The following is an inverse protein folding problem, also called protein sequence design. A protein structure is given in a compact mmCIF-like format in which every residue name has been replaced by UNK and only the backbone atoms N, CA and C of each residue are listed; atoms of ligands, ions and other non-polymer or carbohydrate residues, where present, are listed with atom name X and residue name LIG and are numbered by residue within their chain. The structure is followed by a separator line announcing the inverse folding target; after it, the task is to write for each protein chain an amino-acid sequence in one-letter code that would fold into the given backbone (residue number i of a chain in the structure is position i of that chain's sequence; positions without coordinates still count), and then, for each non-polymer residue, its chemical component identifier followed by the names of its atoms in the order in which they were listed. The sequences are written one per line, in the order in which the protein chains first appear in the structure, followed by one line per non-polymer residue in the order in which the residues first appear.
data_IF_193131985269
#
_entry.id   IF_193131985269
#
_cell.length_a   1.000
_cell.length_b   1.000
_cell.length_c   1.000
_cell.angle_alpha   90.00
_cell.angle_beta   90.00
_cell.angle_gamma   90.00
#
_symmetry.space_group_name_H-M   'P 1'
#
loop_
_entity.id
_entity.type
_entity.pdbx_description
1 polymer ?
#
# COMPACT_ATOMS: atom_id res chain seq x y z
N UNK A 1 -18.71 -30.27 2.50
CA UNK A 1 -17.93 -28.48 2.77
C UNK A 1 -18.74 -27.45 2.39
N UNK A 2 -19.93 -27.21 3.04
CA UNK A 2 -20.56 -25.67 2.85
C UNK A 2 -19.38 -24.34 1.77
N UNK A 3 -19.59 -24.54 0.67
CA UNK A 3 -18.55 -23.28 0.21
C UNK A 3 -19.68 -22.11 0.01
N UNK A 4 -19.78 -21.32 0.93
CA UNK A 4 -20.45 -20.35 0.91
C UNK A 4 -19.31 -19.25 0.28
N UNK A 5 -19.84 -18.80 -0.92
CA UNK A 5 -18.93 -17.61 -1.85
C UNK A 5 -19.89 -16.38 -1.51
N UNK A 6 -19.56 -14.90 -1.31
CA UNK A 6 -20.33 -13.73 -1.67
C UNK A 6 -19.47 -12.84 -2.55
N UNK A 7 -19.48 -12.18 -3.70
CA UNK A 7 -18.59 -11.36 -4.21
C UNK A 7 -19.37 -10.08 -3.34
N UNK A 8 -18.40 -8.92 -3.16
CA UNK A 8 -18.53 -7.93 -2.43
C UNK A 8 -18.43 -6.63 -3.98
N UNK A 9 -18.50 -5.64 -3.25
CA UNK A 9 -18.43 -4.15 -4.24
C UNK A 9 -16.86 -3.80 -4.36
N UNK A 10 -16.61 -3.32 -5.77
CA UNK A 10 -15.21 -3.00 -5.98
C UNK A 10 -14.72 -2.03 -5.46
N UNK A 11 -13.53 -2.17 -4.94
CA UNK A 11 -12.47 -0.81 -4.82
C UNK A 11 -12.69 -0.85 -3.16
N UNK A 12 -13.44 -1.95 -1.90
CA UNK A 12 -13.25 -2.23 -1.07
C UNK A 12 -11.73 -2.36 -0.54
N UNK A 13 -11.43 -2.56 0.69
CA UNK A 13 -9.80 -2.32 0.97
C UNK A 13 -9.99 -4.32 1.51
N UNK A 14 -8.97 -4.85 1.77
CA UNK A 14 -9.39 -6.42 2.66
C UNK A 14 -9.37 -6.88 3.63
N UNK A 15 -8.95 -5.52 4.55
CA UNK A 15 -9.76 -5.47 5.59
C UNK A 15 -11.29 -5.53 5.95
N UNK A 16 -11.57 -4.62 5.15
CA UNK A 16 -13.32 -4.79 4.91
C UNK A 16 -13.79 -6.21 3.91
N UNK A 17 -13.24 -6.91 3.44
CA UNK A 17 -13.39 -8.70 2.82
C UNK A 17 -13.48 -9.20 4.19
N UNK A 18 -12.63 -9.15 4.99
CA UNK A 18 -12.01 -10.06 5.83
C UNK A 18 -13.06 -9.82 7.15
N UNK A 19 -13.31 -8.71 7.22
CA UNK A 19 -14.70 -8.39 8.48
C UNK A 19 -15.56 -8.78 7.94
N UNK A 20 -16.06 -8.65 6.52
CA UNK A 20 -17.32 -9.27 5.85
C UNK A 20 -17.55 -11.23 6.39
N UNK A 21 -16.16 -11.46 5.99
CA UNK A 21 -15.69 -13.03 5.59
C UNK A 21 -16.72 -13.63 7.05
N UNK A 22 -16.18 -12.90 8.14
CA UNK A 22 -16.63 -13.19 9.53
C UNK A 22 -17.94 -13.34 10.08
N UNK A 23 -18.82 -11.87 9.81
CA UNK A 23 -19.75 -11.51 9.72
C UNK A 23 -20.25 -12.55 8.92
N UNK A 24 -20.55 -12.85 8.07
CA UNK A 24 -21.15 -14.63 7.63
C UNK A 24 -20.93 -15.66 7.62
N UNK A 25 -19.77 -15.64 8.15
CA UNK A 25 -19.36 -16.89 9.34
C UNK A 25 -20.20 -17.04 10.81
N UNK A 26 -20.00 -15.95 11.40
CA UNK A 26 -20.88 -15.63 12.57
C UNK A 26 -22.77 -15.74 12.10
N UNK A 27 -23.18 -14.96 11.45
CA UNK A 27 -24.54 -15.03 10.75
C UNK A 27 -24.91 -17.12 10.45
N UNK A 28 -24.08 -17.26 9.66
CA UNK A 28 -24.29 -19.11 9.42
C UNK A 28 -24.46 -19.65 10.81
N UNK A 29 -23.46 -19.54 11.81
CA UNK A 29 -23.71 -20.00 13.19
C UNK A 29 -24.98 -19.82 14.20
N UNK A 30 -24.93 -18.37 13.95
CA UNK A 30 -26.79 -18.31 14.21
C UNK A 30 -28.25 -18.96 13.80
N UNK A 31 -28.01 -19.00 12.38
CA UNK A 31 -29.03 -19.57 11.14
C UNK A 31 -29.31 -21.06 12.09
N UNK A 32 -27.55 -22.22 11.88
CA UNK A 32 -27.47 -23.09 12.46
C UNK A 32 -27.16 -23.90 13.18
N UNK A 33 -27.33 -22.69 14.38
CA UNK A 33 -27.70 -23.22 15.78
C UNK A 33 -26.25 -24.60 16.26
N UNK A 34 -25.10 -24.77 15.89
CA UNK A 34 -24.25 -25.69 16.30
C UNK A 34 -23.93 -25.08 17.90
N UNK A 35 -23.87 -26.26 18.64
CA UNK A 35 -23.53 -25.55 20.10
C UNK A 35 -22.32 -25.03 20.54
N UNK A 36 -21.30 -25.87 19.65
CA UNK A 36 -19.59 -25.00 19.61
C UNK A 36 -19.38 -25.36 17.99
N UNK A 37 -18.81 -24.02 17.92
CA UNK A 37 -18.30 -23.51 16.54
C UNK A 37 -16.42 -22.79 16.86
N UNK A 38 -15.55 -23.06 15.79
CA UNK A 38 -14.53 -22.14 15.85
C UNK A 38 -14.49 -21.47 14.61
N UNK A 39 -14.16 -20.34 14.60
CA UNK A 39 -13.64 -19.23 13.31
C UNK A 39 -12.62 -18.78 13.19
N UNK A 40 -12.23 -19.68 12.07
CA UNK A 40 -10.64 -19.78 11.81
C UNK A 40 -10.30 -18.33 10.97
N UNK A 41 -9.37 -17.55 11.36
CA UNK A 41 -8.74 -16.23 9.90
C UNK A 41 -7.73 -15.80 10.33
N UNK A 42 -7.06 -15.45 9.12
CA UNK A 42 -5.61 -15.31 9.28
C UNK A 42 -5.93 -13.79 8.98
N UNK A 43 -6.68 -12.51 9.16
CA UNK A 43 -6.78 -11.63 9.05
C UNK A 43 -6.55 -11.03 10.99
N UNK A 44 -5.22 -11.19 11.13
CA UNK A 44 -5.09 -10.71 12.35
C UNK A 44 -5.71 -9.29 12.92
N UNK A 45 -5.71 -8.40 12.11
CA UNK A 45 -6.30 -6.83 12.14
C UNK A 45 -7.79 -6.42 12.50
N UNK A 46 -8.33 -7.93 11.68
CA UNK A 46 -10.19 -8.18 11.71
C UNK A 46 -10.27 -8.27 13.47
N UNK A 47 -9.29 -9.91 13.27
CA UNK A 47 -9.84 -10.68 14.82
C UNK A 47 -9.29 -9.78 15.97
N UNK A 48 -8.13 -8.33 15.97
CA UNK A 48 -7.88 -7.70 16.71
C UNK A 48 -8.97 -6.59 16.82
N UNK A 49 -9.69 -6.60 15.51
CA UNK A 49 -10.52 -5.60 16.33
C UNK A 49 -11.98 -6.10 16.72
N UNK A 50 -11.46 -6.74 16.86
CA UNK A 50 -13.45 -8.03 17.00
C UNK A 50 -12.70 -8.01 18.81
N UNK A 51 -11.70 -8.33 19.11
CA UNK A 51 -11.07 -8.32 20.66
C UNK A 51 -11.34 -7.05 21.37
N UNK A 52 -10.75 -5.73 20.35
CA UNK A 52 -10.59 -4.77 21.15
C UNK A 52 -11.92 -3.99 21.28
N UNK A 53 -12.97 -4.34 20.45
CA UNK A 53 -14.40 -3.98 20.41
C UNK A 53 -14.14 -2.66 19.94
N UNK A 54 -13.06 -2.35 18.90
CA UNK A 54 -12.85 -1.11 17.82
C UNK A 54 -12.59 -1.39 16.00
N UNK A 55 -12.70 -0.86 15.66
CA UNK A 55 -12.65 -0.48 13.97
C UNK A 55 -13.11 0.97 14.04
N UNK A 56 -11.82 1.39 13.72
CA UNK A 56 -12.01 3.10 12.62
C UNK A 56 -12.30 2.83 11.43
N UNK A 57 -12.28 1.75 10.52
CA UNK A 57 -12.26 1.90 9.27
C UNK A 57 -13.92 1.13 8.85
N UNK A 58 -14.29 0.17 10.10
CA UNK A 58 -15.89 -0.65 9.61
C UNK A 58 -16.31 -0.54 11.00
N UNK A 59 -16.67 0.54 11.65
CA UNK A 59 -17.39 0.08 12.90
C UNK A 59 -18.74 0.09 12.63
N UNK A 60 -19.71 -0.12 11.31
CA UNK A 60 -20.81 -0.18 10.84
C UNK A 60 -20.59 -2.27 11.00
N UNK A 61 -19.73 -2.99 10.12
CA UNK A 61 -19.71 -4.13 10.05
C UNK A 61 -19.47 -5.14 12.00
N UNK A 62 -18.36 -4.31 12.34
CA UNK A 62 -18.32 -4.44 13.60
C UNK A 62 -19.16 -4.20 14.80
N UNK A 63 -20.06 -3.39 15.09
CA UNK A 63 -21.27 -3.16 15.60
C UNK A 63 -22.46 -4.53 15.03
N UNK A 64 -22.76 -4.74 13.80
CA UNK A 64 -23.08 -6.43 13.34
C UNK A 64 -22.84 -7.48 14.22
N UNK A 65 -21.44 -7.98 13.80
CA UNK A 65 -20.75 -8.73 14.46
C UNK A 65 -20.91 -9.15 16.19
N UNK A 66 -21.20 -8.03 16.52
CA UNK A 66 -20.54 -7.78 18.17
C UNK A 66 -22.50 -7.99 18.10
N UNK A 67 -23.64 -7.66 17.97
CA UNK A 67 -24.81 -8.24 17.74
C UNK A 67 -25.34 -9.02 17.77
N UNK A 68 -24.66 -9.95 16.81
CA UNK A 68 -24.74 -11.34 15.87
C UNK A 68 -24.42 -12.47 17.35
N UNK A 69 -22.90 -12.01 17.88
CA UNK A 69 -22.61 -12.64 18.88
C UNK A 69 -23.35 -12.47 19.81
N UNK A 70 -23.49 -11.57 20.60
CA UNK A 70 -24.56 -11.22 21.64
C UNK A 70 -25.61 -12.17 21.74
N UNK A 71 -26.47 -12.45 20.61
CA UNK A 71 -27.83 -12.87 20.29
C UNK A 71 -27.21 -14.83 19.96
N UNK A 72 -26.11 -14.79 19.50
CA UNK A 72 -25.55 -16.47 19.54
C UNK A 72 -25.29 -16.60 21.28
N UNK A 73 -25.12 -15.83 21.82
CA UNK A 73 -24.77 -15.97 23.52
C UNK A 73 -25.88 -16.62 24.37
N UNK A 74 -27.04 -15.29 23.75
CA UNK A 74 -28.33 -15.68 24.47
C UNK A 74 -29.30 -17.17 24.10
N UNK A 75 -28.54 -17.86 22.79
CA UNK A 75 -29.19 -19.17 22.40
C UNK A 75 -28.66 -20.02 22.97
N UNK A 76 -27.52 -19.65 24.32
CA UNK A 76 -26.72 -20.79 24.51
C UNK A 76 -25.33 -21.56 23.81
N UNK A 77 -25.25 -20.89 22.91
CA UNK A 77 -24.28 -21.14 21.68
C UNK A 77 -23.14 -20.96 21.96
N UNK A 78 -21.84 -21.17 21.80
CA UNK A 78 -20.79 -20.98 21.88
C UNK A 78 -20.00 -20.99 20.70
N UNK A 79 -18.93 -19.50 20.23
CA UNK A 79 -18.34 -19.68 19.17
C UNK A 79 -16.66 -19.02 19.81
N UNK A 80 -15.88 -19.91 19.30
CA UNK A 80 -14.30 -19.11 19.65
C UNK A 80 -13.86 -18.53 18.37
N UNK A 81 -12.94 -17.58 18.47
CA UNK A 81 -11.92 -17.16 17.22
C UNK A 81 -10.52 -17.37 17.19
N UNK A 82 -10.13 -18.14 16.26
CA UNK A 82 -8.50 -18.57 16.11
C UNK A 82 -8.44 -17.65 15.33
N UNK A 83 -6.65 -17.70 15.16
CA UNK A 83 -5.84 -16.74 14.36
C UNK A 83 -4.98 -17.95 13.95
N UNK A 84 -4.82 -18.40 12.44
CA UNK A 84 -4.15 -18.90 11.57
C UNK A 84 -2.84 -18.62 10.35
N UNK A 85 -2.38 -18.33 10.93
CA UNK A 85 -1.28 -17.78 9.50
C UNK A 85 -1.81 -17.72 8.09
N UNK A 86 -1.65 -16.83 7.71
CA UNK A 86 -1.76 -17.48 5.96
C UNK A 86 -0.65 -17.53 5.07
N UNK A 87 -1.21 -18.84 4.17
CA UNK A 87 -0.21 -19.23 3.45
C UNK A 87 0.95 -20.45 3.88
N UNK A 88 0.46 -21.01 5.01
CA UNK A 88 1.67 -22.25 5.65
C UNK A 88 1.33 -23.36 5.38
N UNK A 89 0.64 -23.74 4.00
CA UNK A 89 0.25 -24.81 3.60
C UNK A 89 -1.44 -25.66 4.92
N UNK A 90 -2.09 -24.60 5.52
CA UNK A 90 -3.34 -24.77 6.00
C UNK A 90 -4.41 -25.45 5.41
N UNK A 91 -4.59 -26.57 4.98
CA UNK A 91 -5.31 -26.76 3.62
C UNK A 91 -6.76 -25.78 3.37
N UNK A 92 -7.48 -25.84 4.88
CA UNK A 92 -8.78 -25.56 4.64
C UNK A 92 -8.54 -24.47 4.13
N UNK A 93 -7.30 -23.53 5.17
CA UNK A 93 -7.13 -21.56 4.92
C UNK A 93 -6.87 -21.50 3.17
N UNK A 94 -6.00 -22.53 2.28
CA UNK A 94 -5.30 -22.37 1.21
C UNK A 94 -7.06 -22.25 0.19
N UNK A 95 -8.03 -23.51 0.84
CA UNK A 95 -8.76 -23.51 -0.16
C UNK A 95 -9.96 -22.66 -0.06
N UNK A 96 -10.49 -21.77 1.58
CA UNK A 96 -11.00 -20.79 1.17
C UNK A 96 -10.49 -19.08 0.39
N UNK A 97 -9.03 -18.95 0.62
CA UNK A 97 -7.99 -18.14 -0.21
C UNK A 97 -8.53 -18.01 -1.37
N UNK A 98 -8.37 -19.30 -2.34
CA UNK A 98 -8.93 -19.86 -3.97
C UNK A 98 -10.22 -19.70 -4.20
N UNK A 99 -11.18 -19.54 -2.81
CA UNK A 99 -12.57 -19.46 -3.05
C UNK A 99 -12.63 -17.68 -3.09
N UNK A 100 -12.20 -17.32 -2.43
CA UNK A 100 -11.88 -15.87 -2.08
C UNK A 100 -11.97 -15.19 -3.72
N UNK A 101 -10.34 -15.46 -3.95
CA UNK A 101 -9.79 -15.39 -5.05
C UNK A 101 -10.90 -15.49 -6.26
N UNK A 102 -11.39 -16.51 -6.49
CA UNK A 102 -12.61 -17.18 -7.52
C UNK A 102 -13.67 -16.14 -7.56
N UNK A 103 -14.76 -15.62 -6.46
CA UNK A 103 -15.48 -14.99 -5.91
C UNK A 103 -14.84 -13.25 -6.52
N UNK A 104 -13.86 -12.66 -6.75
CA UNK A 104 -13.55 -11.79 -7.24
C UNK A 104 -13.75 -11.37 -8.99
N UNK A 105 -13.52 -12.71 -9.48
CA UNK A 105 -13.85 -12.69 -11.29
C UNK A 105 -15.09 -13.11 -11.52
N UNK A 106 -16.04 -13.25 -10.24
CA UNK A 106 -17.55 -12.94 -10.53
C UNK A 106 -18.10 -12.04 -10.91
N UNK A 107 -19.21 -11.62 -12.14
CA UNK A 107 -19.11 -10.50 -12.79
C UNK A 107 -20.36 -10.13 -11.42
N UNK A 108 -21.26 -10.97 -11.09
CA UNK A 108 -22.21 -10.41 -10.52
C UNK A 108 -21.68 -10.09 -8.90
N UNK A 109 -22.45 -8.93 -8.48
CA UNK A 109 -22.15 -8.65 -7.10
C UNK A 109 -23.08 -8.57 -6.33
N UNK A 110 -23.21 -9.37 -5.14
CA UNK A 110 -23.73 -9.98 -4.48
C UNK A 110 -24.34 -9.49 -3.16
N UNK A 111 -22.80 -8.60 -2.46
CA UNK A 111 -22.88 -7.80 -1.76
C UNK A 111 -22.45 -6.27 -1.62
N UNK A 112 -23.48 -5.63 -1.91
CA UNK A 112 -23.26 -3.88 -2.64
C UNK A 112 -22.99 -3.77 -1.10
N UNK A 113 -21.93 -3.47 -0.96
CA UNK A 113 -21.21 -2.56 0.72
C UNK A 113 -21.04 -1.03 0.32
N UNK A 114 -21.36 -0.25 0.87
CA UNK A 114 -21.14 1.17 1.30
C UNK A 114 -19.50 1.04 1.30
N UNK A 115 -18.67 2.33 1.02
CA UNK A 115 -17.65 2.79 1.51
C UNK A 115 -16.60 3.41 2.67
N UNK A 116 -15.96 3.11 2.95
CA UNK A 116 -15.68 3.51 4.59
C UNK A 116 -15.09 5.06 3.74
N UNK A 117 -15.03 6.11 4.70
CA UNK A 117 -13.81 7.31 5.06
C UNK A 117 -12.88 6.74 4.32
N UNK A 118 -12.12 6.18 4.87
CA UNK A 118 -10.37 5.58 4.55
C UNK A 118 -10.44 5.08 3.36
N UNK A 119 -11.36 4.31 2.51
CA UNK A 119 -11.29 3.64 1.32
C UNK A 119 -11.63 4.92 0.50
N UNK A 120 -12.68 5.69 0.64
CA UNK A 120 -13.04 7.00 -0.28
C UNK A 120 -11.32 7.49 -0.61
N UNK A 121 -10.73 8.21 0.31
CA UNK A 121 -9.57 8.65 0.43
C UNK A 121 -8.58 7.76 -0.34
N UNK A 122 -8.26 6.65 -0.40
CA UNK A 122 -7.20 5.51 -0.52
C UNK A 122 -7.67 5.53 -2.32
N UNK A 123 -8.77 5.54 -2.69
CA UNK A 123 -9.19 6.15 -4.26
C UNK A 123 -9.20 7.25 -4.46
N UNK A 124 -9.17 8.53 -4.00
CA UNK A 124 -8.48 9.39 -4.81
C UNK A 124 -7.71 9.75 -4.44
N UNK A 125 -6.44 9.51 -3.28
CA UNK A 125 -5.45 9.16 -3.68
C UNK A 125 -4.50 8.78 -4.58
N UNK A 126 -4.93 7.36 -5.38
CA UNK A 126 -4.59 6.63 -6.23
C UNK A 126 -5.02 7.48 -7.44
N UNK A 127 -6.03 7.90 -7.79
CA UNK A 127 -6.06 9.13 -8.67
C UNK A 127 -5.57 10.26 -9.00
N UNK A 128 -5.32 10.75 -7.94
CA UNK A 128 -4.51 11.98 -7.70
C UNK A 128 -3.26 11.81 -8.24
N UNK A 129 -2.27 10.20 -7.21
CA UNK A 129 -1.18 9.90 -7.88
C UNK A 129 -0.83 9.55 -9.68
N UNK A 130 -2.19 9.17 -10.37
CA UNK A 130 -2.16 9.01 -11.70
C UNK A 130 -2.05 9.95 -12.12
N UNK A 131 -2.65 11.26 -11.73
CA UNK A 131 -2.63 12.70 -12.39
C UNK A 131 -1.45 12.90 -12.66
N UNK A 132 -0.90 13.44 -11.17
CA UNK A 132 0.79 13.44 -11.00
C UNK A 132 1.43 12.49 -11.79
N UNK A 133 1.71 11.82 -11.69
CA UNK A 133 2.52 10.53 -12.88
C UNK A 133 2.26 10.96 -13.44
N UNK A 134 0.80 11.30 -14.56
CA UNK A 134 0.63 11.68 -16.06
C UNK A 134 1.64 13.01 -16.26
N UNK A 135 1.18 13.89 -15.55
CA UNK A 135 1.70 15.37 -15.76
C UNK A 135 3.09 15.11 -15.91
N UNK A 136 3.82 14.34 -14.90
CA UNK A 136 5.40 13.93 -14.63
C UNK A 136 5.90 13.54 -15.73
N UNK A 137 5.49 12.42 -16.70
CA UNK A 137 6.17 11.96 -18.00
C UNK A 137 5.70 13.17 -19.29
N UNK A 138 4.60 13.64 -19.04
CA UNK A 138 4.55 15.10 -19.95
C UNK A 138 4.86 16.09 -20.08
N UNK A 139 5.66 16.71 -18.83
CA UNK A 139 6.05 17.53 -18.28
C UNK A 139 7.77 17.53 -19.49
N UNK A 140 8.00 18.92 -19.85
CA UNK A 140 9.73 19.15 -20.30
C UNK A 140 10.25 20.19 -19.40
N UNK A 141 10.16 20.13 -18.14
CA UNK A 141 10.82 20.55 -17.41
C UNK A 141 11.23 19.45 -16.36
N UNK A 142 12.65 19.40 -15.45
CA UNK A 142 12.95 18.52 -14.48
C UNK A 142 13.28 17.10 -15.57
N UNK A 143 13.31 17.20 -16.99
CA UNK A 143 13.87 16.08 -17.44
C UNK A 143 14.63 15.60 -16.89
N UNK A 144 15.77 16.45 -16.22
CA UNK A 144 16.84 15.15 -15.93
C UNK A 144 16.77 14.61 -14.56
N UNK A 145 15.75 15.34 -13.90
CA UNK A 145 15.38 14.41 -12.39
C UNK A 145 14.16 13.50 -13.01
N UNK A 146 13.63 13.61 -14.13
CA UNK A 146 12.70 12.41 -14.16
C UNK A 146 13.62 11.20 -15.02
N UNK A 147 14.99 11.38 -15.51
CA UNK A 147 15.52 10.27 -15.91
C UNK A 147 16.45 9.57 -14.32
N UNK A 148 16.33 10.49 -13.47
CA UNK A 148 17.11 9.66 -12.13
C UNK A 148 15.33 9.08 -11.13
N UNK A 149 14.46 9.53 -11.76
CA UNK A 149 12.96 9.40 -10.89
C UNK A 149 11.79 9.28 -11.93
N UNK A 150 11.82 8.07 -12.27
CA UNK A 150 10.67 8.12 -12.97
C UNK A 150 8.97 8.16 -13.06
N UNK A 151 8.91 7.71 -11.59
CA UNK A 151 8.04 7.65 -10.71
C UNK A 151 7.62 8.64 -9.39
N UNK A 152 6.43 9.26 -9.42
CA UNK A 152 6.12 9.78 -8.23
C UNK A 152 5.95 9.55 -6.89
N UNK A 153 6.32 10.27 -5.87
CA UNK A 153 6.09 9.47 -4.64
C UNK A 153 7.03 8.47 -4.56
N UNK A 154 8.01 8.13 -5.15
CA UNK A 154 8.99 7.22 -4.20
C UNK A 154 10.15 7.63 -2.90
N UNK A 155 9.67 7.10 -2.14
CA UNK A 155 10.57 7.63 -0.84
C UNK A 155 11.57 7.05 -1.43
N UNK A 156 12.88 7.55 -1.13
CA UNK A 156 14.11 7.15 -0.61
C UNK A 156 14.33 6.80 0.64
N UNK A 157 14.29 5.90 1.21
CA UNK A 157 15.16 4.95 2.67
C UNK A 157 16.40 4.66 2.15
N UNK A 158 17.31 5.58 2.69
CA UNK A 158 18.67 5.23 2.39
C UNK A 158 19.82 5.06 3.24
N UNK A 159 19.02 5.31 4.64
CA UNK A 159 19.69 5.20 5.67
C UNK A 159 21.10 5.90 5.92
N UNK A 160 21.10 7.11 5.23
CA UNK A 160 22.30 7.92 5.33
C UNK A 160 22.20 9.74 5.92
N UNK A 161 23.18 9.68 6.29
CA UNK A 161 22.90 11.32 7.26
C UNK A 161 22.45 11.82 6.34
N UNK A 162 22.20 12.93 7.41
CA UNK A 162 21.26 14.01 6.64
C UNK A 162 22.38 15.18 5.92
N UNK A 163 23.59 14.98 6.11
CA UNK A 163 24.73 15.69 5.07
C UNK A 163 24.72 15.10 3.85
N UNK A 164 24.64 13.72 3.59
CA UNK A 164 24.96 13.13 2.48
C UNK A 164 23.35 13.59 1.53
N UNK A 165 22.19 13.32 2.70
CA UNK A 165 21.03 13.19 1.40
C UNK A 165 20.85 14.64 0.80
N UNK A 166 21.48 15.90 1.88
CA UNK A 166 21.22 16.94 0.77
C UNK A 166 22.44 17.31 -0.02
N UNK A 167 23.50 16.70 0.33
CA UNK A 167 24.22 16.23 -1.19
C UNK A 167 23.48 15.56 -2.47
N UNK A 168 23.24 14.68 -2.48
CA UNK A 168 22.45 13.46 -3.30
C UNK A 168 21.62 14.79 -3.71
N UNK A 169 20.59 15.35 -3.01
CA UNK A 169 19.28 15.92 -3.15
C UNK A 169 19.82 16.69 -4.06
N UNK A 170 21.15 17.63 -3.93
CA UNK A 170 21.52 18.71 -4.66
C UNK A 170 21.82 18.65 -6.45
N UNK A 171 22.63 17.33 -6.07
CA UNK A 171 23.01 16.64 -7.45
C UNK A 171 21.84 16.10 -8.26
N UNK A 172 20.93 15.33 -7.64
CA UNK A 172 19.71 15.14 -8.52
C UNK A 172 19.04 16.10 -8.91
N UNK A 173 18.91 17.30 -8.07
CA UNK A 173 18.21 18.92 -8.66
C UNK A 173 18.93 19.22 -9.66
N UNK A 174 20.16 18.67 -9.96
CA UNK A 174 20.72 19.92 -10.88
C UNK A 174 22.42 21.18 -9.88
N UNK A 175 21.14 21.25 -8.60
CA UNK A 175 22.11 22.13 -7.80
C UNK A 175 23.70 22.48 -7.30
N UNK A 176 24.50 21.65 -8.25
CA UNK A 176 25.94 21.81 -8.10
C UNK A 176 26.15 23.22 -7.62
N UNK A 177 27.54 23.51 -7.08
CA UNK A 177 28.44 24.68 -6.84
C UNK A 177 29.31 24.36 -7.76
N UNK A 178 29.19 23.92 -9.22
CA UNK A 178 30.14 24.33 -10.71
C UNK A 178 29.55 25.16 -11.03
N UNK A 179 30.58 25.55 -11.69
CA UNK A 179 30.69 27.05 -12.26
C UNK A 179 28.99 26.96 -13.54
N UNK A 180 29.32 25.96 -14.02
CA UNK A 180 27.80 25.85 -15.17
C UNK A 180 27.08 26.18 -14.45
N UNK A 181 26.21 25.39 -12.96
CA UNK A 181 25.13 25.94 -12.38
C UNK A 181 25.29 27.20 -11.93
N UNK A 182 25.95 27.67 -11.67
CA UNK A 182 26.41 29.14 -11.30
C UNK A 182 26.30 30.50 -12.43
N UNK A 183 26.50 29.86 -13.57
CA UNK A 183 26.01 30.76 -14.79
C UNK A 183 24.59 30.98 -14.96
N UNK A 184 24.14 29.75 -14.65
CA UNK A 184 22.37 29.47 -15.16
C UNK A 184 21.92 30.25 -14.21
N UNK A 185 22.16 30.80 -12.66
CA UNK A 185 21.91 31.38 -11.50
C UNK A 185 22.44 32.72 -12.05
N UNK A 186 22.81 33.51 -12.21
CA UNK A 186 23.94 34.51 -12.84
C UNK A 186 25.07 35.02 -11.89
N UNK A 187 25.58 33.81 -10.84
CA UNK A 187 26.73 34.10 -10.25
C UNK A 187 28.22 33.52 -10.73
N UNK A 188 28.05 33.17 -11.81
CA UNK A 188 29.87 32.74 -12.57
C UNK A 188 28.92 33.89 -14.11
N UNK A 189 30.31 33.99 -14.64
CA UNK A 189 30.55 34.88 -16.15
C UNK A 189 30.44 34.11 -17.21
N UNK A 190 30.90 32.87 -17.59
CA UNK A 190 31.02 31.98 -18.07
C UNK A 190 30.92 30.54 -18.50
N UNK A 191 29.86 29.95 -17.22
CA UNK A 191 29.81 28.77 -16.91
C UNK A 191 31.13 28.20 -17.26
N UNK A 192 31.96 28.00 -17.53
CA UNK A 192 33.47 27.18 -17.68
C UNK A 192 34.32 27.36 -16.46
N UNK A 193 34.76 26.23 -16.60
CA UNK A 193 36.32 26.06 -15.58
C UNK A 193 37.25 26.71 -15.96
N UNK A 194 38.01 27.47 -14.23
CA UNK A 194 38.89 28.61 -14.92
C UNK A 194 40.17 27.57 -15.53
N UNK A 195 40.25 26.49 -14.71
CA UNK A 195 41.65 26.07 -15.04
C UNK A 195 41.30 25.10 -16.10
N UNK A 196 40.74 24.24 -16.74
CA UNK A 196 40.61 23.60 -17.86
C UNK A 196 39.59 24.40 -19.38
N UNK A 197 38.88 25.37 -18.79
CA UNK A 197 38.03 26.05 -19.97
C UNK A 197 36.85 25.07 -20.17
N UNK A 198 36.60 24.02 -19.77
CA UNK A 198 35.26 22.97 -20.22
C UNK A 198 34.33 23.85 -19.60
N UNK A 199 32.98 23.15 -20.00
CA UNK A 199 31.55 22.55 -19.27
C UNK A 199 31.18 21.90 -18.62
N UNK A 200 31.80 21.70 -17.25
CA UNK A 200 31.02 20.76 -16.36
C UNK A 200 30.37 21.16 -15.81
N UNK A 201 29.43 19.78 -15.78
CA UNK A 201 27.86 19.87 -15.35
C UNK A 201 27.27 19.26 -14.73
N UNK A 202 26.44 18.99 -13.85
CA UNK A 202 25.58 18.56 -13.22
C UNK A 202 25.45 16.95 -13.63
N UNK A 203 25.10 16.36 -14.85
CA UNK A 203 25.12 15.20 -15.67
C UNK A 203 26.90 14.37 -16.15
N UNK A 204 28.19 15.11 -15.80
CA UNK A 204 29.16 14.82 -15.73
C UNK A 204 29.58 14.30 -14.20
N UNK A 205 29.22 15.10 -13.27
CA UNK A 205 29.28 14.23 -12.16
C UNK A 205 28.50 13.38 -11.51
N UNK A 206 27.70 13.10 -12.33
CA UNK A 206 26.47 11.87 -12.02
C UNK A 206 27.45 10.47 -12.84
N UNK A 207 27.51 10.73 -14.06
CA UNK A 207 28.13 9.53 -14.61
C UNK A 207 29.35 8.95 -13.76
N UNK A 208 29.86 10.32 -13.15
CA UNK A 208 31.76 10.04 -12.57
C UNK A 208 30.95 8.77 -11.13
N UNK A 209 30.23 9.04 -10.49
CA UNK A 209 29.95 8.29 -9.27
C UNK A 209 28.84 7.32 -9.48
N UNK A 210 28.52 7.00 -10.67
CA UNK A 210 28.16 5.55 -11.10
C UNK A 210 29.16 4.41 -11.23
N UNK A 211 30.31 5.21 -11.67
CA UNK A 211 31.53 4.04 -12.10
C UNK A 211 31.93 3.90 -11.00
N UNK A 212 32.01 5.33 -9.92
CA UNK A 212 32.67 5.02 -8.79
C UNK A 212 32.06 3.36 -8.16
N UNK A 213 30.71 3.67 -8.25
CA UNK A 213 29.75 2.72 -7.14
C UNK A 213 29.96 1.15 -7.61
N UNK A 214 30.80 1.09 -9.13
CA UNK A 214 31.32 -0.10 -9.62
C UNK A 214 32.34 -0.81 -9.63
N UNK A 215 33.57 0.36 -8.67
CA UNK A 215 35.00 -0.30 -8.60
C UNK A 215 34.62 -0.81 -6.88
N UNK A 216 34.01 -1.50 -6.51
CA UNK A 216 34.70 -2.26 -5.34
C UNK A 216 34.56 -3.78 -5.72
N UNK A 217 35.68 -4.57 -5.88
CA UNK A 217 36.20 -5.68 -6.49
C UNK A 217 37.42 -5.91 -6.95
N UNK A 218 38.65 -5.52 -6.48
CA UNK A 218 39.72 -6.14 -7.21
C UNK A 218 40.37 -5.94 -5.63
#
# INVERSE_FOLDING_TARGET
MLQLKKRVSDGLSVYTGEMLAILLAVQWVEENRPLFSVICSDSSSSLTSLRCSHSESRPDVLIEIQQTLYRITMMGLTIRFLWIPAHCGIRGNEEVDKVAKEATISTSVQLDIAFCRKEVKSMIRQEMMKKWQKQWEEERRGRWLYDIQRRVGEMRNTGRSRREEVIISRLRFGHTGLNNALFIIGKHNTGKCDYCGEEKNYRSCYITMSEISGRKEE
#
